data_IF_136256890446
#
_entry.id   IF_136256890446
#
_cell.length_a   1.000
_cell.length_b   1.000
_cell.length_c   1.000
_cell.angle_alpha   90.00
_cell.angle_beta   90.00
_cell.angle_gamma   90.00
#
_symmetry.space_group_name_H-M   'P 1'
#
loop_
_entity.id
_entity.type
_entity.pdbx_description
1 polymer ?
#
# COMPACT_ATOMS: atom_id res chain seq x y z
N UNK A 1 -11.13 0.51 0.90
CA UNK A 1 -11.52 1.14 0.15
C UNK A 1 -10.74 1.10 -0.83
N UNK A 2 -10.96 0.81 -2.43
CA UNK A 2 -9.61 1.31 -3.33
C UNK A 2 -9.79 2.51 -3.84
N UNK A 3 -8.46 3.03 -4.03
CA UNK A 3 -7.90 4.35 -4.31
C UNK A 3 -8.44 5.30 -5.21
N UNK A 4 -9.22 4.38 -6.52
CA UNK A 4 -10.22 5.04 -7.57
C UNK A 4 -11.63 5.52 -7.03
N UNK A 5 -12.20 4.83 -5.51
CA UNK A 5 -13.48 5.29 -5.11
C UNK A 5 -13.50 6.11 -4.05
N UNK A 6 -11.82 6.54 -3.59
CA UNK A 6 -11.70 7.23 -2.67
C UNK A 6 -11.83 8.86 -2.84
N UNK A 7 -12.83 9.47 -1.81
CA UNK A 7 -12.94 11.01 -2.05
C UNK A 7 -12.13 11.95 -0.81
N UNK A 8 -11.20 12.53 -1.34
CA UNK A 8 -10.60 13.35 -0.20
C UNK A 8 -11.74 14.41 1.10
N UNK A 9 -12.37 14.69 -0.06
CA UNK A 9 -13.21 15.54 0.76
C UNK A 9 -14.10 15.10 1.91
N UNK A 10 -15.12 13.97 1.60
CA UNK A 10 -15.56 13.46 2.70
C UNK A 10 -14.93 12.42 3.40
N UNK A 11 -13.24 11.96 3.86
CA UNK A 11 -12.86 11.06 4.18
C UNK A 11 -11.49 11.27 4.11
N UNK A 12 -10.71 11.93 5.08
CA UNK A 12 -9.19 12.26 4.94
C UNK A 12 -8.34 11.14 5.04
N UNK A 13 -7.08 11.76 4.83
CA UNK A 13 -6.18 10.56 4.11
C UNK A 13 -6.00 9.85 5.60
N UNK A 14 -5.87 10.43 6.68
CA UNK A 14 -5.76 10.01 8.20
C UNK A 14 -6.65 8.40 8.03
N UNK A 15 -8.18 8.24 7.48
CA UNK A 15 -8.69 7.11 8.13
C UNK A 15 -8.23 6.40 7.08
N UNK A 16 -7.11 6.49 6.04
CA UNK A 16 -7.07 5.29 5.35
C UNK A 16 -5.86 4.85 5.77
N UNK A 17 -4.99 5.58 6.91
CA UNK A 17 -3.50 5.13 7.86
C UNK A 17 -4.26 4.11 8.75
N UNK A 18 -5.63 4.79 9.19
CA UNK A 18 -6.48 4.09 10.67
C UNK A 18 -6.90 2.57 9.88
N UNK A 19 -7.14 2.62 8.69
CA UNK A 19 -7.28 1.25 8.33
C UNK A 19 -6.11 0.69 8.05
N UNK A 20 -4.73 0.99 7.38
CA UNK A 20 -3.72 0.20 6.79
C UNK A 20 -3.45 -0.58 8.47
N UNK A 21 -3.04 0.33 9.49
CA UNK A 21 -3.31 0.34 10.75
C UNK A 21 -3.31 -1.25 11.91
N UNK A 22 -4.76 -1.10 11.41
CA UNK A 22 -5.66 -2.13 11.85
C UNK A 22 -5.72 -3.04 11.04
N UNK A 23 -5.41 -3.39 10.07
CA UNK A 23 -5.54 -4.35 9.03
C UNK A 23 -4.22 -5.16 9.17
N UNK A 24 -3.13 -4.18 9.42
CA UNK A 24 -1.39 -4.91 9.91
C UNK A 24 -1.45 -5.50 11.17
N UNK A 25 -2.68 -4.63 12.64
CA UNK A 25 -2.36 -5.20 13.54
C UNK A 25 -3.43 -6.79 13.66
N UNK A 26 -4.17 -6.51 13.13
CA UNK A 26 -5.04 -8.14 12.52
C UNK A 26 -4.21 -9.21 11.99
N UNK A 27 -3.47 -8.81 11.19
CA UNK A 27 -2.68 -9.55 9.83
C UNK A 27 -1.44 -10.38 10.68
N UNK A 28 -0.39 -9.60 12.09
CA UNK A 28 -0.26 -10.33 12.99
C UNK A 28 -0.63 -11.18 14.24
N UNK A 29 -1.80 -11.12 14.22
CA UNK A 29 -2.09 -12.01 15.37
C UNK A 29 -2.48 -13.44 14.57
N UNK A 30 -2.21 -13.76 13.40
CA UNK A 30 -2.04 -15.28 12.73
C UNK A 30 -0.45 -15.63 12.32
N UNK A 31 -0.25 -17.01 12.87
CA UNK A 31 1.35 -17.60 13.29
C UNK A 31 1.28 -17.73 11.66
N UNK A 32 -0.01 -17.98 10.90
CA UNK A 32 0.84 -17.97 9.96
C UNK A 32 1.23 -16.69 8.57
N UNK A 33 0.61 -15.55 8.99
CA UNK A 33 1.13 -14.63 8.74
C UNK A 33 2.93 -14.05 9.13
N UNK A 34 2.93 -14.72 10.76
CA UNK A 34 4.26 -14.38 11.19
C UNK A 34 5.29 -15.06 10.60
N UNK A 35 5.14 -16.64 10.61
CA UNK A 35 5.64 -17.42 9.76
C UNK A 35 6.55 -17.14 8.16
N UNK A 36 5.10 -16.52 7.36
CA UNK A 36 5.17 -16.29 5.94
C UNK A 36 5.62 -15.18 5.79
N UNK A 37 4.92 -14.31 6.43
CA UNK A 37 5.15 -12.55 5.78
C UNK A 37 4.01 -12.21 4.98
N UNK A 38 3.83 -11.27 4.03
CA UNK A 38 2.72 -11.06 4.06
C UNK A 38 3.37 -10.88 2.20
N UNK A 39 2.55 -10.45 1.29
CA UNK A 39 2.31 -10.06 -0.22
C UNK A 39 1.43 -8.13 -0.14
N UNK A 40 2.38 -7.28 -0.52
CA UNK A 40 1.66 -6.01 -0.80
C UNK A 40 0.90 -5.75 -2.39
N UNK A 41 -0.18 -5.68 -2.16
CA UNK A 41 -0.49 -5.43 -3.14
C UNK A 41 -1.25 -4.17 -3.72
N UNK A 42 -0.67 -3.11 -4.47
CA UNK A 42 -1.03 -1.51 -4.15
C UNK A 42 -1.69 -1.45 -5.92
N UNK A 43 -2.92 -0.76 -5.50
CA UNK A 43 -3.63 -0.58 -7.03
C UNK A 43 -3.87 0.99 -6.98
N UNK A 44 -3.17 1.51 -8.05
CA UNK A 44 -3.23 2.84 -8.24
C UNK A 44 -4.27 3.11 -9.18
N UNK A 45 -5.19 2.36 -9.31
CA UNK A 45 -6.50 2.63 -10.61
C UNK A 45 -6.94 3.68 -10.35
N UNK A 46 -7.19 4.92 -11.03
CA UNK A 46 -7.90 6.37 -10.98
C UNK A 46 -7.21 7.13 -9.65
N UNK A 47 -5.98 6.48 -9.61
CA UNK A 47 -5.26 7.76 -8.99
C UNK A 47 -5.18 9.02 -10.16
N UNK A 48 -5.59 10.37 -9.36
CA UNK A 48 -5.30 11.53 -10.02
C UNK A 48 -3.99 12.27 -9.42
N UNK A 49 -3.84 13.09 -10.09
CA UNK A 49 -2.77 14.68 -9.53
C UNK A 49 -3.43 15.25 -7.93
N UNK A 50 -4.51 15.45 -8.46
CA UNK A 50 -5.54 16.34 -6.87
C UNK A 50 -5.50 15.25 -5.75
N UNK A 51 -5.85 13.42 -6.45
CA UNK A 51 -5.70 12.68 -5.14
C UNK A 51 -4.11 12.62 -4.49
N UNK A 52 -3.08 12.51 -5.07
CA UNK A 52 -1.78 12.21 -5.38
C UNK A 52 -1.21 13.49 -3.86
N UNK A 53 -1.70 15.05 -4.16
CA UNK A 53 -1.33 15.68 -3.79
C UNK A 53 -1.42 15.56 -1.91
N UNK A 54 -2.38 14.69 -1.82
CA UNK A 54 -3.05 14.63 -0.46
C UNK A 54 -1.79 13.55 0.44
N UNK A 55 -1.34 12.88 -0.68
CA UNK A 55 0.48 11.95 -0.29
C UNK A 55 1.34 12.85 -0.31
N UNK A 56 1.64 13.88 0.57
CA UNK A 56 2.40 14.54 0.91
C UNK A 56 3.80 13.82 1.42
N UNK A 57 5.01 14.14 1.59
CA UNK A 57 6.28 13.65 2.28
C UNK A 57 6.22 13.27 4.11
N UNK A 58 5.34 13.67 4.37
CA UNK A 58 4.89 13.56 6.01
C UNK A 58 3.84 12.56 5.88
N UNK A 59 3.14 12.03 5.25
CA UNK A 59 1.97 11.11 4.93
C UNK A 59 3.29 10.25 4.61
N UNK A 60 3.63 10.25 3.24
CA UNK A 60 4.76 8.87 3.10
C UNK A 60 5.40 8.53 4.16
N UNK A 61 6.13 8.97 4.92
CA UNK A 61 7.14 9.02 6.13
C UNK A 61 6.01 8.16 6.86
N UNK A 62 4.83 8.83 7.27
CA UNK A 62 4.24 7.79 8.31
C UNK A 62 3.32 6.69 7.96
N UNK A 63 3.26 6.35 6.98
CA UNK A 63 2.74 4.85 6.02
C UNK A 63 3.74 3.92 6.19
N UNK A 64 4.95 4.36 5.53
CA UNK A 64 6.17 3.56 5.03
C UNK A 64 6.88 3.27 6.43
N UNK A 65 7.03 3.68 7.51
CA UNK A 65 7.11 3.94 9.23
C UNK A 65 6.33 2.45 9.70
N UNK A 66 4.57 2.87 9.49
CA UNK A 66 3.99 2.09 9.42
C UNK A 66 4.11 0.56 9.35
N UNK A 67 4.44 0.10 8.04
CA UNK A 67 4.58 -0.76 7.27
C UNK A 67 6.08 -1.56 7.48
N UNK A 68 7.12 -1.01 7.78
CA UNK A 68 8.37 -1.21 7.98
C UNK A 68 9.44 -1.62 9.58
N UNK A 69 8.74 -0.62 9.92
CA UNK A 69 9.17 -0.35 11.66
C UNK A 69 8.11 0.14 12.63
N UNK A 70 6.89 -0.37 11.99
CA UNK A 70 5.70 -0.26 13.20
C UNK A 70 5.04 -1.65 13.53
N UNK A 71 5.28 -2.54 13.00
CA UNK A 71 5.52 -4.30 13.48
C UNK A 71 6.02 -5.09 12.97
N UNK A 72 6.55 -6.41 13.58
CA UNK A 72 7.39 -7.21 13.18
C UNK A 72 6.92 -8.08 12.31
N UNK A 73 6.20 -7.38 10.90
CA UNK A 73 5.96 -8.35 9.58
C UNK A 73 7.03 -8.55 8.70
N UNK A 74 7.42 -9.47 8.15
CA UNK A 74 8.29 -9.84 7.15
C UNK A 74 6.90 -9.86 5.77
N UNK A 75 7.16 -8.40 5.11
CA UNK A 75 6.92 -8.05 3.77
C UNK A 75 8.17 -8.60 2.40
N UNK A 76 7.26 -9.71 2.01
CA UNK A 76 8.21 -10.42 1.04
C UNK A 76 8.00 -9.86 -0.60
N UNK A 77 6.95 -9.64 -0.66
CA UNK A 77 7.11 -8.39 -1.76
C UNK A 77 5.79 -7.03 -2.26
N UNK A 78 6.44 -5.99 -2.68
CA UNK A 78 5.36 -5.02 -2.51
C UNK A 78 4.81 -4.87 -4.45
N UNK A 79 4.04 -5.24 -4.69
CA UNK A 79 3.45 -5.12 -6.45
C UNK A 79 2.58 -4.16 -6.52
N UNK A 80 3.17 -3.35 -7.82
CA UNK A 80 2.24 -2.14 -8.14
C UNK A 80 1.19 -2.69 -9.06
N UNK A 81 0.35 -2.38 -9.14
CA UNK A 81 -0.74 -2.47 -10.32
C UNK A 81 -1.39 -1.11 -10.65
N UNK A 82 -1.72 -1.17 -11.97
CA UNK A 82 -2.46 0.16 -12.67
C UNK A 82 -2.04 1.68 -12.53
N UNK A 83 -0.30 1.66 -12.34
CA UNK A 83 0.19 2.60 -12.04
C UNK A 83 0.15 3.96 -12.98
N UNK A 84 -0.32 5.20 -12.38
CA UNK A 84 -0.61 6.45 -13.45
C UNK A 84 0.40 6.92 -13.76
N UNK A 85 0.87 7.77 -14.61
CA UNK A 85 2.22 8.60 -15.67
C UNK A 85 2.87 9.30 -14.38
N UNK A 86 1.91 9.41 -13.28
CA UNK A 86 2.14 10.44 -12.35
C UNK A 86 3.17 10.05 -11.40
N UNK A 87 3.03 8.28 -11.27
CA UNK A 87 3.45 7.10 -10.66
C UNK A 87 5.05 7.98 -10.45
N UNK A 88 6.01 7.80 -11.01
CA UNK A 88 7.72 8.22 -10.84
C UNK A 88 7.19 9.80 -9.89
N UNK A 89 6.09 10.60 -9.87
CA UNK A 89 6.48 11.36 -8.96
C UNK A 89 6.80 10.99 -7.99
N UNK A 90 5.31 10.30 -7.23
CA UNK A 90 4.55 9.81 -6.42
C UNK A 90 5.55 8.74 -5.67
N UNK A 91 6.38 7.74 -6.58
CA UNK A 91 7.49 7.26 -5.81
C UNK A 91 8.63 7.63 -5.20
N UNK A 92 9.62 9.06 -5.78
CA UNK A 92 10.13 9.77 -5.87
C UNK A 92 10.23 10.41 -4.52
N UNK A 93 8.67 10.92 -4.03
CA UNK A 93 8.57 10.97 -2.59
C UNK A 93 8.38 10.02 -1.92
N UNK A 94 8.11 8.78 -2.32
CA UNK A 94 8.10 7.24 -1.07
C UNK A 94 9.55 6.58 -0.84
N UNK A 95 10.10 7.10 -2.33
CA UNK A 95 11.77 5.99 -2.26
C UNK A 95 12.86 6.93 -1.04
N UNK A 96 12.63 7.58 -0.29
CA UNK A 96 13.67 8.44 0.54
C UNK A 96 13.41 7.69 2.15
N UNK A 97 12.17 7.65 2.28
CA UNK A 97 11.67 6.53 3.70
C UNK A 97 11.55 5.19 3.47
N UNK A 98 11.72 4.25 2.07
CA UNK A 98 11.81 2.70 1.92
C UNK A 98 13.14 2.38 2.61
N UNK A 99 13.08 1.24 3.38
CA UNK A 99 14.73 0.75 3.27
C UNK A 99 14.95 -0.25 2.24
N UNK A 100 15.94 -0.36 1.95
CA UNK A 100 17.40 -0.82 0.55
C UNK A 100 15.93 -2.29 -0.02
N UNK A 101 15.92 -2.74 1.62
CA UNK A 101 15.28 -4.12 1.10
C UNK A 101 13.89 -4.54 1.07
N UNK A 102 13.34 -3.45 0.83
CA UNK A 102 11.83 -3.09 0.98
C UNK A 102 11.54 -2.65 -0.69
N UNK A 103 12.75 -1.70 -0.67
CA UNK A 103 12.48 -0.94 -2.19
C UNK A 103 13.37 -2.06 -3.35
N UNK A 104 13.86 -2.86 -2.95
CA UNK A 104 14.51 -4.43 -3.99
C UNK A 104 12.91 -5.02 -3.86
N UNK A 105 12.47 -5.21 -3.29
CA UNK A 105 10.97 -5.78 -3.34
C UNK A 105 10.30 -5.45 -4.11
N UNK A 106 9.92 -4.44 -5.04
CA UNK A 106 8.68 -4.45 -5.17
C UNK A 106 8.81 -4.41 -7.06
N UNK A 107 7.89 -4.91 -7.57
CA UNK A 107 7.50 -4.75 -9.21
C UNK A 107 6.43 -4.25 -9.35
N UNK A 108 6.64 -3.63 -10.67
CA UNK A 108 5.46 -3.21 -11.34
C UNK A 108 4.61 -3.69 -12.20
N UNK A 109 3.59 -3.72 -12.69
CA UNK A 109 2.86 -4.94 -13.38
C UNK A 109 2.11 -3.77 -14.38
N UNK A 110 1.89 -4.21 -15.69
CA UNK A 110 0.58 -3.62 -16.25
C UNK A 110 0.15 -5.08 -16.78
N UNK A 111 -1.24 -4.50 -16.71
CA UNK A 111 -2.26 -5.66 -16.57
C UNK A 111 -2.68 -6.04 -17.75
N UNK A 112 -3.68 -7.44 -17.67
CA UNK A 112 -4.11 -8.20 -16.40
C UNK A 112 -3.64 -9.58 -16.57
N UNK A 113 -3.55 -11.05 -15.82
CA UNK A 113 -5.01 -11.39 -15.06
C UNK A 113 -4.60 -11.77 -13.63
N UNK A 114 -5.40 -11.58 -12.69
CA UNK A 114 -5.73 -12.17 -11.51
C UNK A 114 -6.74 -11.16 -10.71
N UNK A 115 -8.05 -12.36 -10.94
CA UNK A 115 -9.13 -12.39 -10.97
C UNK A 115 -8.99 -12.00 -8.88
N UNK A 116 -9.23 -10.51 -8.39
CA UNK A 116 -10.08 -10.73 -7.03
C UNK A 116 -11.11 -10.67 -6.73
N UNK A 117 -11.36 -11.57 -5.69
CA UNK A 117 -12.79 -11.84 -5.73
C UNK A 117 -13.79 -10.58 -5.05
N UNK A 118 -15.11 -11.23 -5.32
CA UNK A 118 -16.00 -9.70 -5.25
C UNK A 118 -15.73 -9.07 -4.04
N UNK A 119 -15.24 -9.44 -2.71
CA UNK A 119 -14.81 -8.98 -1.38
C UNK A 119 -13.55 -8.22 -1.03
N UNK A 120 -13.35 -7.10 -2.01
CA UNK A 120 -11.42 -6.74 -1.70
C UNK A 120 -11.37 -5.31 -1.72
N UNK A 121 -12.24 -4.76 -0.76
CA UNK A 121 -11.90 -3.26 -0.48
C UNK A 121 -10.59 -2.47 0.17
N UNK A 122 -9.51 -2.43 -0.84
CA UNK A 122 -8.27 -1.83 -0.50
C UNK A 122 -7.25 -1.37 -1.52
N UNK A 123 -7.13 -0.03 -0.93
CA UNK A 123 -5.86 0.21 -2.02
C UNK A 123 -4.10 -0.58 -1.36
N UNK A 124 -4.64 -1.55 -0.15
CA UNK A 124 -3.09 -2.14 -0.29
C UNK A 124 -4.03 -3.47 -0.27
N UNK A 125 -3.95 -4.98 -0.98
CA UNK A 125 -4.23 -5.95 -0.88
C UNK A 125 -3.26 -6.84 -0.11
N UNK A 126 -3.22 -7.42 1.31
CA UNK A 126 -2.23 -7.91 2.02
C UNK A 126 -2.48 -9.18 1.85
N UNK A 127 -1.86 -10.05 1.44
CA UNK A 127 -1.94 -11.73 1.31
C UNK A 127 -1.21 -12.20 2.18
N UNK A 128 -1.41 -13.34 2.48
CA UNK A 128 -0.37 -14.42 3.38
C UNK A 128 -0.12 -15.52 1.94
N UNK A 129 0.98 -16.03 1.78
CA UNK A 129 1.11 -16.86 0.89
C UNK A 129 1.61 -18.17 1.90
#
# INVERSE_FOLDING_TARGET
>A
MTLDRWIPSNYPITENIRVIYLTLEKLIQSEETQVNGIVILADYKGVSLSKASHFGPFIAKKVIGILQDGFPIRIKAVHVVNEPRIFKGIFAIIKPFLKEKIANRRSTHSAPETNPGPHGGSCVLVTTQ
#
